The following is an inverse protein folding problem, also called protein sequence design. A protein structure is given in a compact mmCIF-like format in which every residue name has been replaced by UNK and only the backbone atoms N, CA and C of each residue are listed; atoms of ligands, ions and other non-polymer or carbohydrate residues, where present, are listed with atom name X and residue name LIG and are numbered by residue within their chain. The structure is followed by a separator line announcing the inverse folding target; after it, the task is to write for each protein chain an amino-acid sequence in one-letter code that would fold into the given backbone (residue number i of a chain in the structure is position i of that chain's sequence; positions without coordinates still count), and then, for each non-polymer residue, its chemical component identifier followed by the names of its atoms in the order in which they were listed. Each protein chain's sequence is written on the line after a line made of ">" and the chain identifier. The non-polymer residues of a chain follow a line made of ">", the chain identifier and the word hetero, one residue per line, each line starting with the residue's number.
data_IF_134123821384
#
_entry.id   IF_134123821384
#
_cell.length_a   1.000
_cell.length_b   1.000
_cell.length_c   1.000
_cell.angle_alpha   90.00
_cell.angle_beta   90.00
_cell.angle_gamma   90.00
#
_symmetry.space_group_name_H-M   'P 1'
#
loop_
_entity.id
_entity.type
_entity.pdbx_description
1 polymer ?
#
# COMPACT_ATOMS: atom_id res chain seq x y z
N UNK A 1 8.21 -58.12 47.23
CA UNK A 1 7.95 -56.79 46.13
C UNK A 1 9.06 -56.33 45.33
N UNK A 2 8.39 -55.98 43.86
CA UNK A 2 8.99 -55.43 43.05
C UNK A 2 8.62 -55.58 41.36
N UNK A 3 8.35 -53.73 41.39
CA UNK A 3 7.00 -53.27 40.22
C UNK A 3 7.74 -52.83 39.29
N UNK A 4 7.72 -53.72 37.96
CA UNK A 4 8.42 -53.17 36.80
C UNK A 4 7.66 -52.17 35.85
N UNK A 5 8.04 -51.30 36.59
CA UNK A 5 7.09 -49.86 35.32
C UNK A 5 7.96 -50.11 33.90
N UNK A 6 6.62 -50.46 32.99
CA UNK A 6 6.88 -50.48 31.81
C UNK A 6 7.11 -48.51 31.74
N UNK A 7 8.13 -48.36 31.09
CA UNK A 7 8.50 -46.77 30.43
C UNK A 7 7.93 -47.13 28.70
N UNK A 8 7.15 -46.28 28.68
CA UNK A 8 6.36 -45.75 27.43
C UNK A 8 7.44 -44.14 27.16
N UNK A 9 8.30 -44.53 26.20
CA UNK A 9 9.10 -43.83 25.63
C UNK A 9 8.05 -43.18 24.26
N UNK A 10 7.25 -41.78 24.12
CA UNK A 10 6.47 -41.29 23.22
C UNK A 10 8.11 -40.36 22.93
N UNK A 11 7.79 -40.54 21.35
CA UNK A 11 8.80 -39.83 20.45
C UNK A 11 8.13 -38.47 20.16
N UNK A 12 8.88 -37.08 21.06
CA UNK A 12 8.39 -36.06 20.47
C UNK A 12 8.94 -35.23 19.47
N UNK A 13 7.74 -35.65 18.08
CA UNK A 13 7.96 -34.98 16.80
C UNK A 13 8.43 -33.50 17.12
N UNK A 14 9.59 -33.64 17.09
CA UNK A 14 9.96 -31.63 17.19
C UNK A 14 9.95 -31.66 15.26
N UNK A 15 8.24 -30.73 15.38
CA UNK A 15 8.23 -29.92 14.17
C UNK A 15 8.93 -28.37 13.94
N UNK A 16 10.16 -28.46 13.19
CA UNK A 16 10.84 -27.29 13.03
C UNK A 16 10.27 -26.26 12.38
N UNK A 17 9.26 -25.62 12.95
CA UNK A 17 8.70 -24.51 12.28
C UNK A 17 9.43 -23.88 11.47
N UNK A 18 9.51 -23.87 10.22
CA UNK A 18 10.49 -22.99 9.44
C UNK A 18 9.32 -21.29 9.66
N UNK A 19 10.21 -20.75 10.22
CA UNK A 19 9.87 -19.08 10.18
C UNK A 19 10.29 -18.41 8.81
N UNK A 20 9.91 -18.66 7.72
CA UNK A 20 9.75 -17.74 6.58
C UNK A 20 9.81 -16.59 6.80
N UNK A 21 10.87 -15.76 7.13
CA UNK A 21 11.09 -14.50 7.11
C UNK A 21 11.09 -14.05 5.64
N UNK A 22 9.73 -13.82 5.15
CA UNK A 22 9.01 -13.05 3.88
C UNK A 22 9.88 -11.82 3.94
N UNK A 23 11.16 -11.44 3.44
CA UNK A 23 11.46 -11.03 2.69
C UNK A 23 10.97 -9.68 2.02
N UNK A 24 9.83 -8.83 2.14
CA UNK A 24 9.04 -7.98 1.55
C UNK A 24 9.55 -7.48 0.35
N UNK A 25 10.24 -7.66 -1.04
CA UNK A 25 10.47 -7.16 -2.29
C UNK A 25 10.13 -6.02 -1.91
N UNK A 26 10.72 -5.30 -2.42
CA UNK A 26 10.35 -3.63 -3.47
C UNK A 26 10.84 -3.82 -4.52
N UNK A 27 9.73 -4.24 -5.75
CA UNK A 27 10.59 -4.43 -6.73
C UNK A 27 11.19 -2.96 -7.89
N UNK A 28 10.98 -1.39 -7.31
CA UNK A 28 11.38 -0.48 -7.62
C UNK A 28 12.70 -0.37 -6.71
N UNK A 29 12.87 -0.62 -5.97
CA UNK A 29 14.19 -0.71 -5.28
C UNK A 29 15.22 -1.81 -5.80
N UNK A 30 14.65 -2.67 -6.15
CA UNK A 30 15.70 -4.10 -6.76
C UNK A 30 15.80 -3.13 -8.13
N UNK A 31 15.09 -2.60 -9.18
CA UNK A 31 15.26 -2.05 -10.14
C UNK A 31 15.98 -0.79 -10.54
N UNK A 32 16.19 -0.26 -9.12
CA UNK A 32 17.11 0.91 -9.43
C UNK A 32 18.57 0.42 -8.93
N UNK A 33 18.72 -0.66 -9.13
CA UNK A 33 20.24 -1.39 -9.69
C UNK A 33 20.24 -1.86 -11.11
N UNK A 34 19.79 -1.46 -11.78
CA UNK A 34 19.65 -1.94 -13.26
C UNK A 34 19.22 -0.36 -14.15
N UNK A 35 20.37 -0.19 -14.75
CA UNK A 35 20.16 1.22 -15.74
C UNK A 35 19.04 1.19 -16.71
N UNK A 36 19.62 -0.33 -17.28
CA UNK A 36 18.58 -0.63 -18.49
C UNK A 36 16.93 -0.61 -18.19
N UNK A 37 16.35 -0.53 -17.13
CA UNK A 37 15.08 -1.05 -17.08
C UNK A 37 14.80 0.79 -16.54
N UNK A 38 15.49 1.24 -16.22
CA UNK A 38 14.97 2.85 -15.83
C UNK A 38 13.45 3.08 -15.99
N UNK A 39 13.36 3.06 -17.66
CA UNK A 39 11.96 3.66 -18.29
C UNK A 39 11.01 2.76 -17.28
N UNK A 40 11.15 1.64 -17.88
CA UNK A 40 9.92 0.14 -17.02
C UNK A 40 10.00 0.91 -15.34
N UNK A 41 10.83 1.29 -14.95
CA UNK A 41 10.56 1.10 -13.19
C UNK A 41 9.89 2.76 -12.90
N UNK A 42 10.35 3.73 -13.90
CA UNK A 42 9.60 5.13 -13.39
C UNK A 42 7.91 4.73 -14.15
N UNK A 43 7.32 3.68 -15.26
CA UNK A 43 6.21 3.62 -15.31
C UNK A 43 5.47 2.37 -14.10
N UNK A 44 5.93 2.07 -13.63
CA UNK A 44 5.74 0.87 -12.44
C UNK A 44 5.26 1.59 -10.98
N UNK A 45 6.38 2.40 -11.14
CA UNK A 45 6.05 3.70 -10.06
C UNK A 45 4.66 4.84 -10.30
N UNK A 46 4.70 5.37 -11.50
CA UNK A 46 3.77 6.05 -11.58
C UNK A 46 2.16 5.69 -11.99
N UNK A 47 2.03 4.42 -12.54
CA UNK A 47 0.83 3.52 -12.44
C UNK A 47 0.22 2.38 -11.05
N UNK A 48 1.33 2.37 -10.21
CA UNK A 48 1.17 2.02 -9.10
C UNK A 48 1.38 0.22 -9.16
N UNK A 49 1.39 0.01 -10.39
CA UNK A 49 1.93 -1.22 -10.60
C UNK A 49 2.90 -1.91 -9.52
N UNK A 50 3.97 -1.37 -8.98
CA UNK A 50 4.92 -1.36 -8.27
C UNK A 50 4.25 -1.86 -6.98
N UNK A 51 3.10 -1.02 -5.93
CA UNK A 51 2.54 -1.32 -5.07
C UNK A 51 1.55 -2.57 -5.04
N UNK A 52 1.31 -3.08 -6.11
CA UNK A 52 0.30 -4.69 -6.55
C UNK A 52 1.33 -5.66 -6.85
N UNK A 53 2.64 -5.16 -7.21
CA UNK A 53 3.46 -6.62 -7.21
C UNK A 53 4.27 -6.60 -6.05
N UNK A 54 4.22 -5.26 -5.27
CA UNK A 54 4.87 -5.39 -3.51
C UNK A 54 4.26 -6.48 -2.83
N UNK A 55 2.58 -6.40 -3.24
CA UNK A 55 1.86 -7.19 -2.07
C UNK A 55 1.61 -8.64 -2.64
N UNK A 56 2.57 -8.92 -3.01
CA UNK A 56 1.96 -10.51 -3.46
C UNK A 56 3.47 -11.20 -3.02
N UNK A 57 3.15 -12.51 -2.32
CA UNK A 57 4.32 -13.43 -1.78
C UNK A 57 4.84 -13.81 -2.90
N UNK A 58 4.46 -14.12 -3.99
CA UNK A 58 5.06 -15.01 -5.12
C UNK A 58 4.82 -14.35 -6.08
N UNK A 59 5.92 -13.87 -6.94
CA UNK A 59 5.61 -12.86 -8.43
C UNK A 59 6.65 -13.20 -9.18
N UNK A 60 6.58 -13.13 -10.50
CA UNK A 60 7.59 -13.70 -11.95
C UNK A 60 7.31 -11.94 -12.55
N UNK A 61 8.46 -10.91 -12.68
CA UNK A 61 7.63 -9.63 -12.89
C UNK A 61 8.91 -10.09 -14.32
N UNK A 62 7.76 -9.97 -15.82
CA UNK A 62 8.27 -9.95 -16.94
C UNK A 62 9.10 -8.57 -17.36
N UNK A 63 10.18 -8.03 -17.17
CA UNK A 63 10.63 -7.05 -17.15
C UNK A 63 11.07 -6.71 -18.63
N UNK A 64 11.05 -4.99 -19.40
CA UNK A 64 11.49 -4.62 -20.68
C UNK A 64 12.32 -3.53 -20.42
N UNK A 65 13.51 -3.85 -21.13
CA UNK A 65 14.51 -2.71 -21.88
C UNK A 65 13.68 -1.31 -22.10
N UNK A 66 14.50 -0.50 -21.56
CA UNK A 66 13.93 1.07 -22.03
C UNK A 66 13.72 0.82 -23.64
N UNK A 67 14.66 0.02 -24.35
CA UNK A 67 13.89 0.28 -25.34
C UNK A 67 12.90 -0.50 -25.85
N UNK A 68 12.38 -1.56 -25.71
CA UNK A 68 10.73 -2.49 -25.34
C UNK A 68 10.05 -1.62 -24.66
N UNK A 69 10.75 -0.90 -23.45
CA UNK A 69 9.26 -0.28 -22.77
C UNK A 69 9.07 1.17 -23.88
N UNK A 70 9.91 1.77 -24.39
CA UNK A 70 9.67 2.46 -25.70
C UNK A 70 8.58 2.42 -26.57
N UNK A 71 8.82 0.83 -27.19
CA UNK A 71 8.04 0.75 -27.87
C UNK A 71 6.50 0.65 -27.79
N UNK A 72 6.28 0.04 -26.18
CA UNK A 72 4.84 -0.44 -25.15
C UNK A 72 4.59 1.23 -24.99
N UNK A 73 5.02 1.98 -24.92
CA UNK A 73 4.22 3.63 -24.48
C UNK A 73 4.02 4.24 -26.01
N UNK A 74 4.76 3.85 -26.99
CA UNK A 74 4.49 4.43 -28.39
C UNK A 74 2.83 3.74 -28.61
N UNK A 75 3.09 2.20 -28.62
CA UNK A 75 1.79 1.54 -28.87
C UNK A 75 0.68 2.22 -28.05
N UNK A 76 0.27 2.01 -27.13
CA UNK A 76 -0.06 2.90 -26.24
C UNK A 76 -0.51 4.65 -25.92
N UNK A 77 -0.19 5.05 -27.16
CA UNK A 77 -0.30 6.29 -27.73
C UNK A 77 -0.11 7.40 -25.64
N UNK A 78 1.13 6.83 -24.98
CA UNK A 78 1.34 7.40 -23.83
C UNK A 78 0.00 7.45 -22.78
N UNK A 79 -0.95 6.60 -23.39
CA UNK A 79 -2.09 6.21 -22.02
C UNK A 79 -1.39 5.63 -20.78
N UNK A 80 -1.63 6.11 -19.71
CA UNK A 80 -1.37 5.62 -18.41
C UNK A 80 -1.98 4.32 -17.95
N UNK A 81 -3.42 4.51 -18.41
CA UNK A 81 -4.13 3.21 -18.11
C UNK A 81 -3.91 1.71 -19.21
N UNK A 82 -3.67 2.32 -20.15
CA UNK A 82 -2.78 1.35 -21.08
C UNK A 82 -2.05 0.76 -20.94
N UNK A 83 -0.72 1.27 -20.27
CA UNK A 83 0.51 1.28 -20.28
C UNK A 83 0.51 0.28 -18.50
N UNK A 84 -0.39 1.00 -17.49
CA UNK A 84 -0.84 -0.07 -16.55
C UNK A 84 -1.56 -1.11 -16.90
N UNK A 85 -2.82 -1.45 -18.11
CA UNK A 85 -2.86 -2.68 -17.95
C UNK A 85 -1.72 -3.63 -18.72
N UNK A 86 -1.42 -3.53 -19.58
CA UNK A 86 0.48 -4.04 -20.30
C UNK A 86 1.18 -4.51 -18.34
N UNK A 87 1.58 -3.53 -17.82
CA UNK A 87 2.35 -3.93 -16.65
C UNK A 87 1.74 -4.64 -15.43
N UNK A 88 0.69 -4.82 -15.89
CA UNK A 88 -0.83 -5.61 -15.33
C UNK A 88 0.05 -7.37 -15.93
N UNK A 89 -0.08 -7.30 -16.61
CA UNK A 89 -0.12 -8.53 -17.70
C UNK A 89 1.01 -8.84 -17.81
N UNK A 90 2.28 -7.80 -17.50
CA UNK A 90 3.58 -8.41 -17.53
C UNK A 90 4.04 -8.92 -15.97
N UNK A 91 3.34 -9.28 -15.16
CA UNK A 91 3.56 -8.99 -13.96
C UNK A 91 2.41 -11.12 -13.49
N UNK A 92 2.93 -12.03 -13.34
CA UNK A 92 2.48 -13.12 -13.11
C UNK A 92 2.71 -13.78 -12.06
N UNK A 93 1.72 -14.09 -11.49
CA UNK A 93 1.47 -15.01 -10.10
C UNK A 93 1.45 -16.34 -9.88
N UNK A 94 2.43 -16.75 -10.35
CA UNK A 94 3.41 -17.76 -10.22
C UNK A 94 4.74 -17.44 -10.15
N UNK A 95 5.78 -18.00 -9.71
CA UNK A 95 7.29 -18.07 -9.81
C UNK A 95 7.91 -18.78 -10.91
N UNK A 96 8.48 -18.37 -11.64
CA UNK A 96 9.27 -18.75 -12.68
C UNK A 96 10.63 -17.89 -13.27
N UNK A 97 11.95 -19.27 -12.81
CA UNK A 97 12.90 -19.08 -12.67
C UNK A 97 13.24 -19.27 -14.62
N UNK A 98 14.41 -18.93 -14.77
CA UNK A 98 15.12 -19.59 -16.14
C UNK A 98 14.99 -21.02 -16.39
N UNK A 99 14.98 -21.96 -14.90
CA UNK A 99 15.23 -23.68 -14.90
C UNK A 99 13.94 -23.75 -15.24
N UNK A 100 13.18 -23.41 -14.58
CA UNK A 100 11.50 -23.62 -14.75
C UNK A 100 10.48 -23.25 -15.71
N UNK A 101 10.98 -22.74 -16.29
CA UNK A 101 10.85 -21.65 -17.96
C UNK A 101 11.27 -22.81 -18.87
N UNK A 102 12.66 -23.71 -18.81
CA UNK A 102 13.20 -24.71 -19.84
C UNK A 102 12.62 -26.04 -19.65
N UNK A 103 12.13 -26.48 -18.43
CA UNK A 103 11.64 -27.29 -17.44
C UNK A 103 10.27 -27.41 -17.82
N UNK A 104 9.29 -27.19 -18.23
CA UNK A 104 7.90 -27.19 -18.31
C UNK A 104 7.19 -28.35 -18.72
N UNK A 105 6.68 -28.93 -17.83
CA UNK A 105 6.19 -30.72 -17.65
C UNK A 105 5.48 -30.73 -19.02
N UNK A 106 4.59 -29.85 -19.72
CA UNK A 106 3.90 -29.83 -21.31
C UNK A 106 4.53 -29.29 -22.21
N UNK A 107 5.92 -29.05 -21.98
CA UNK A 107 6.33 -27.66 -22.72
C UNK A 107 5.76 -26.06 -23.15
N UNK A 108 4.70 -26.02 -22.59
CA UNK A 108 3.78 -25.22 -22.02
C UNK A 108 2.84 -25.16 -20.92
N UNK A 109 2.47 -23.83 -20.09
CA UNK A 109 1.62 -23.28 -19.23
C UNK A 109 1.08 -22.34 -19.57
N UNK A 110 0.06 -21.91 -18.74
CA UNK A 110 -0.93 -21.17 -18.94
C UNK A 110 -0.81 -20.30 -16.78
N UNK A 111 -0.27 -19.16 -17.50
CA UNK A 111 -0.42 -18.54 -15.82
C UNK A 111 -1.35 -17.19 -15.56
N UNK A 112 -1.46 -16.84 -14.70
CA UNK A 112 -2.72 -15.82 -14.19
C UNK A 112 -1.65 -15.01 -14.28
N UNK A 113 -2.22 -13.30 -14.32
CA UNK A 113 -1.39 -12.16 -13.90
C UNK A 113 -1.93 -11.38 -13.06
N UNK A 114 -1.75 -10.16 -12.25
CA UNK A 114 -1.92 -9.08 -11.95
C UNK A 114 -3.22 -8.50 -12.57
N UNK A 115 -3.22 -8.52 -14.30
CA UNK A 115 -4.43 -7.89 -15.02
C UNK A 115 -6.01 -9.07 -14.55
N UNK A 116 -5.60 -10.40 -15.03
CA UNK A 116 -6.46 -11.70 -14.75
C UNK A 116 -7.53 -10.61 -13.07
N UNK A 117 -6.66 -10.79 -12.43
CA UNK A 117 -7.12 -10.50 -11.34
C UNK A 117 -7.96 -9.08 -11.39
N UNK A 118 -7.98 -8.13 -11.96
CA UNK A 118 -8.70 -6.95 -12.09
C UNK A 118 -9.96 -7.19 -12.63
N UNK A 119 -10.22 -8.81 -13.00
CA UNK A 119 -11.78 -8.84 -13.70
C UNK A 119 -11.82 -7.82 -14.96
N UNK A 120 -11.14 -7.06 -15.40
CA UNK A 120 -10.96 -6.30 -16.82
C UNK A 120 -10.78 -6.89 -18.08
N UNK A 121 -10.07 -7.89 -17.45
CA UNK A 121 -9.73 -8.82 -18.86
C UNK A 121 -11.08 -9.35 -19.15
N UNK A 122 -11.21 -9.48 -20.59
CA UNK A 122 -12.47 -10.09 -21.40
C UNK A 122 -11.69 -11.93 -21.09
N UNK A 123 -12.62 -12.87 -20.39
CA UNK A 123 -12.20 -13.92 -20.78
C UNK A 123 -10.93 -14.29 -20.18
N UNK A 124 -10.47 -14.84 -21.21
CA UNK A 124 -8.94 -15.39 -20.72
C UNK A 124 -7.58 -14.55 -20.84
N UNK A 125 -7.99 -13.63 -21.58
CA UNK A 125 -6.67 -12.48 -22.43
C UNK A 125 -6.06 -11.57 -21.21
N UNK A 126 -6.62 -12.07 -19.81
CA UNK A 126 -5.40 -11.45 -18.77
C UNK A 126 -4.73 -12.46 -18.02
N UNK A 127 -4.65 -13.85 -19.04
CA UNK A 127 -3.68 -15.30 -18.79
C UNK A 127 -2.85 -14.70 -19.72
N UNK A 128 -1.04 -15.20 -19.38
CA UNK A 128 0.00 -15.14 -20.33
C UNK A 128 0.37 -17.12 -20.44
N UNK A 129 0.54 -17.48 -21.63
CA UNK A 129 0.92 -18.49 -22.26
C UNK A 129 2.55 -18.39 -22.04
N UNK A 130 3.12 -19.74 -21.35
CA UNK A 130 4.40 -19.46 -21.47
C UNK A 130 4.98 -21.01 -22.69
N UNK A 131 5.52 -21.07 -23.48
CA UNK A 131 6.16 -21.71 -24.15
C UNK A 131 7.28 -22.27 -24.47
N UNK A 132 7.71 -23.74 -24.41
CA UNK A 132 9.35 -23.64 -25.03
C UNK A 132 8.73 -24.21 -26.54
N UNK A 133 9.44 -22.62 -27.29
CA UNK A 133 9.75 -22.98 -28.58
C UNK A 133 11.32 -23.88 -28.87
N UNK A 134 11.00 -23.99 -30.27
CA UNK A 134 11.94 -24.90 -31.21
C UNK A 134 13.43 -24.15 -31.04
N UNK A 135 14.68 -25.02 -30.21
CA UNK A 135 16.15 -24.20 -30.28
C UNK A 135 16.05 -24.13 -28.87
N UNK A 136 15.26 -24.06 -28.09
CA UNK A 136 15.81 -23.77 -26.49
C UNK A 136 15.14 -22.41 -25.75
N UNK A 137 14.15 -21.60 -26.68
CA UNK A 137 13.94 -20.52 -26.91
C UNK A 137 12.68 -20.54 -25.73
N UNK A 138 12.34 -19.60 -24.93
CA UNK A 138 11.27 -19.72 -24.49
C UNK A 138 10.53 -18.32 -24.87
N UNK A 139 8.85 -18.74 -25.39
CA UNK A 139 8.29 -17.69 -25.69
C UNK A 139 7.16 -17.14 -24.87
N UNK A 140 6.47 -15.91 -24.93
CA UNK A 140 5.42 -15.64 -24.09
C UNK A 140 4.64 -15.29 -24.95
N UNK A 141 3.35 -15.01 -24.97
CA UNK A 141 1.94 -14.61 -25.47
C UNK A 141 0.89 -14.28 -24.69
N UNK A 142 0.37 -13.07 -25.39
CA UNK A 142 -1.34 -13.32 -24.42
C UNK A 142 -2.31 -14.69 -24.57
N UNK A 143 -3.04 -15.26 -23.74
CA UNK A 143 -3.92 -15.76 -23.83
C UNK A 143 -4.97 -15.79 -25.15
N UNK A 144 -4.83 -15.07 -25.75
CA UNK A 144 -5.75 -14.47 -26.91
C UNK A 144 -6.02 -15.55 -27.94
N UNK A 145 -6.81 -15.95 -29.02
CA UNK A 145 -6.95 -16.58 -30.05
C UNK A 145 -6.09 -16.50 -30.74
N UNK A 146 -5.11 -17.50 -31.60
CA UNK A 146 -4.03 -17.16 -32.25
C UNK A 146 -2.98 -16.04 -32.45
N UNK A 147 -2.59 -15.73 -31.19
CA UNK A 147 -1.30 -14.96 -30.89
C UNK A 147 -0.31 -15.37 -30.79
N UNK A 148 0.84 -14.23 -31.34
CA UNK A 148 2.01 -15.03 -31.64
C UNK A 148 2.71 -15.11 -30.41
N UNK A 149 3.92 -15.63 -30.33
CA UNK A 149 5.57 -15.54 -29.43
C UNK A 149 5.88 -14.02 -29.94
N UNK A 150 6.09 -13.45 -30.02
CA UNK A 150 6.54 -11.81 -29.74
C UNK A 150 7.63 -11.73 -29.62
N UNK A 151 7.51 -11.79 -27.87
CA UNK A 151 8.22 -11.77 -26.87
C UNK A 151 8.84 -13.06 -26.49
N UNK A 152 9.76 -13.16 -26.34
CA UNK A 152 11.09 -14.20 -25.92
C UNK A 152 11.60 -14.26 -24.59
N UNK A 153 12.13 -14.92 -23.95
CA UNK A 153 13.23 -14.85 -22.33
C UNK A 153 14.41 -14.37 -23.22
N UNK A 154 15.24 -13.42 -22.70
CA UNK A 154 16.01 -12.75 -22.89
C UNK A 154 17.49 -13.29 -21.64
N UNK A 155 17.01 -12.91 -20.36
CA UNK A 155 18.30 -13.53 -18.99
C UNK A 155 17.22 -12.91 -17.87
N UNK A 156 17.42 -13.73 -16.68
CA UNK A 156 17.29 -13.26 -15.59
C UNK A 156 18.24 -12.17 -14.95
N UNK A 157 17.10 -10.86 -14.29
CA UNK A 157 17.83 -9.95 -13.62
C UNK A 157 18.36 -9.85 -12.19
N UNK A 158 17.14 -10.77 -11.92
CA UNK A 158 17.30 -10.38 -9.95
C UNK A 158 15.87 -11.72 -9.69
N UNK A 159 16.68 -12.55 -8.71
CA UNK A 159 15.77 -13.87 -8.18
C UNK A 159 15.73 -13.47 -6.65
N UNK A 160 14.88 -13.98 -6.24
CA UNK A 160 14.64 -14.79 -4.61
C UNK A 160 13.87 -15.75 -4.63
N UNK A 161 14.45 -17.13 -4.45
CA UNK A 161 14.10 -18.50 -5.06
C UNK A 161 12.50 -18.47 -4.05
N UNK A 162 11.73 -19.07 -5.12
CA UNK A 162 9.80 -19.51 -4.57
C UNK A 162 9.29 -18.28 -4.26
N UNK A 163 9.56 -16.92 -4.02
CA UNK A 163 9.17 -15.30 -3.97
C UNK A 163 8.73 -14.53 -5.23
N UNK A 164 10.47 -13.91 -5.41
CA UNK A 164 10.31 -12.75 -6.63
C UNK A 164 11.29 -13.72 -7.86
N UNK A 165 10.33 -13.52 -8.95
CA UNK A 165 11.68 -13.55 -10.51
C UNK A 165 11.23 -12.71 -11.55
N UNK A 166 12.38 -11.98 -11.40
CA UNK A 166 12.36 -10.61 -12.03
C UNK A 166 13.49 -11.26 -13.42
N UNK A 167 12.79 -10.98 -14.71
CA UNK A 167 13.42 -11.55 -15.50
C UNK A 167 13.36 -10.67 -17.25
N UNK A 168 14.14 -10.11 -18.01
CA UNK A 168 13.61 -9.61 -19.39
C UNK A 168 13.13 -10.42 -20.08
N UNK A 169 12.39 -9.84 -20.98
CA UNK A 169 11.82 -10.15 -22.34
C UNK A 169 11.91 -9.28 -23.09
N UNK A 170 12.20 -9.85 -24.23
CA UNK A 170 12.57 -9.24 -25.90
C UNK A 170 11.72 -8.25 -26.48
N UNK A 171 10.24 -8.38 -26.30
CA UNK A 171 8.81 -7.51 -26.28
C UNK A 171 7.91 -7.49 -25.24
N UNK A 172 7.07 -6.68 -25.42
CA UNK A 172 5.58 -6.70 -24.58
C UNK A 172 4.88 -7.70 -24.57
N UNK A 173 4.22 -8.65 -24.08
CA UNK A 173 3.05 -9.32 -24.41
C UNK A 173 1.97 -8.36 -24.52
N UNK A 174 0.88 -8.31 -25.29
CA UNK A 174 -0.03 -7.52 -25.78
C UNK A 174 -1.10 -8.73 -26.32
N UNK A 175 -2.37 -7.78 -26.74
CA UNK A 175 -3.51 -8.52 -27.54
C UNK A 175 -4.09 -7.39 -27.94
N UNK A 176 -5.22 -7.12 -29.43
CA UNK A 176 -5.74 -6.05 -29.33
C UNK A 176 -6.78 -5.45 -28.36
N UNK A 177 -6.96 -4.39 -28.62
CA UNK A 177 -7.51 -3.93 -27.18
C UNK A 177 -6.95 -3.53 -25.84
N UNK A 178 -5.76 -4.35 -25.54
CA UNK A 178 -5.68 -4.17 -24.03
C UNK A 178 -5.15 -2.57 -23.69
N UNK A 179 -4.06 -2.02 -24.74
CA UNK A 179 -3.56 -0.45 -24.90
C UNK A 179 -5.02 0.41 -24.72
N UNK A 180 -6.03 0.04 -25.26
CA UNK A 180 -7.28 0.88 -25.75
C UNK A 180 -8.09 1.45 -24.36
N UNK A 181 -7.57 1.57 -23.43
CA UNK A 181 -7.97 2.28 -22.15
C UNK A 181 -8.56 3.18 -22.57
N UNK A 182 -9.52 4.04 -22.12
CA UNK A 182 -10.05 5.54 -22.52
C UNK A 182 -9.66 5.51 -20.81
N UNK A 183 -9.00 7.25 -20.82
CA UNK A 183 -8.41 7.87 -19.85
C UNK A 183 -9.19 8.18 -19.04
N UNK A 184 -9.57 7.58 -17.84
CA UNK A 184 -10.37 7.72 -16.68
C UNK A 184 -10.78 9.75 -15.78
N UNK A 185 -10.23 10.25 -16.53
CA UNK A 185 -10.35 11.84 -16.32
C UNK A 185 -11.27 12.06 -16.82
N UNK A 186 -11.56 11.23 -17.89
CA UNK A 186 -13.11 12.19 -19.01
C UNK A 186 -14.33 10.90 -17.97
N UNK A 187 -13.94 10.32 -17.27
CA UNK A 187 -15.05 9.32 -17.20
C UNK A 187 -16.48 10.06 -16.22
N UNK A 188 -17.65 9.74 -16.64
CA UNK A 188 -18.57 9.95 -15.18
C UNK A 188 -18.39 9.35 -14.50
N UNK A 189 -18.47 9.74 -13.05
CA UNK A 189 -18.18 9.75 -11.83
C UNK A 189 -19.76 9.18 -11.88
N UNK A 190 -20.38 10.21 -11.78
CA UNK A 190 -22.09 9.00 -11.47
C UNK A 190 -22.82 7.85 -11.69
N UNK A 191 -22.46 7.81 -13.43
CA UNK A 191 -22.69 6.34 -14.09
C UNK A 191 -22.01 5.57 -13.28
N UNK A 192 -20.52 5.66 -12.97
CA UNK A 192 -19.72 4.50 -12.59
C UNK A 192 -20.33 4.57 -10.90
N UNK A 193 -20.66 5.14 -10.21
CA UNK A 193 -21.27 4.93 -8.70
C UNK A 193 -22.45 4.41 -8.91
N UNK A 194 -23.54 4.55 -9.58
CA UNK A 194 -24.85 3.46 -10.08
C UNK A 194 -24.83 2.55 -10.37
N UNK A 195 -23.71 1.92 -11.34
CA UNK A 195 -23.52 0.84 -12.04
C UNK A 195 -22.30 -0.13 -10.83
N UNK A 196 -21.95 0.59 -9.48
CA UNK A 196 -21.66 0.24 -8.62
C UNK A 196 -22.42 -0.52 -7.19
N UNK A 197 -23.64 0.55 -7.48
CA UNK A 197 -24.25 0.02 -5.84
C UNK A 197 -24.29 1.39 -5.09
N UNK A 198 -23.60 2.43 -5.55
CA UNK A 198 -23.43 4.02 -4.46
C UNK A 198 -24.33 4.75 -5.11
N UNK A 199 -25.68 4.69 -5.29
CA UNK A 199 -26.91 5.98 -6.08
C UNK A 199 -27.25 6.83 -4.91
N UNK A 200 -27.33 6.73 -4.06
CA UNK A 200 -27.17 7.30 -2.68
C UNK A 200 -26.43 8.63 -2.75
N UNK A 201 -25.03 7.86 -2.84
CA UNK A 201 -23.83 8.51 -2.80
C UNK A 201 -23.99 9.14 -4.32
N UNK A 202 -23.89 8.53 -5.59
CA UNK A 202 -23.93 9.77 -6.77
C UNK A 202 -25.19 10.76 -6.71
N UNK A 203 -26.21 10.23 -6.39
CA UNK A 203 -27.33 11.36 -6.20
C UNK A 203 -26.74 12.63 -5.03
N UNK A 204 -26.24 12.17 -4.04
CA UNK A 204 -25.38 13.41 -2.83
C UNK A 204 -24.58 14.42 -3.75
N UNK A 205 -23.74 13.69 -4.36
CA UNK A 205 -22.56 14.71 -5.24
C UNK A 205 -22.99 15.15 -6.26
N UNK A 206 -24.16 14.92 -7.12
CA UNK A 206 -25.24 15.72 -8.21
C UNK A 206 -25.87 17.15 -7.15
N UNK A 207 -26.65 16.78 -6.28
CA UNK A 207 -27.28 17.55 -5.90
C UNK A 207 -26.35 18.43 -5.03
N UNK A 208 -25.34 18.54 -4.42
CA UNK A 208 -24.19 19.27 -3.79
C UNK A 208 -23.58 19.78 -4.71
N UNK A 209 -23.22 19.68 -5.83
CA UNK A 209 -22.31 20.27 -6.53
C UNK A 209 -20.71 19.82 -6.58
N UNK A 210 -20.89 18.86 -5.27
CA UNK A 210 -18.76 18.68 -5.07
C UNK A 210 -18.50 17.85 -6.19
N UNK A 211 -19.43 17.64 -7.18
CA UNK A 211 -18.96 16.76 -8.56
C UNK A 211 -17.80 17.59 -9.65
N UNK A 212 -17.89 18.93 -9.79
CA UNK A 212 -17.32 19.77 -10.39
C UNK A 212 -15.82 19.40 -9.55
N UNK A 213 -15.72 19.64 -8.08
CA UNK A 213 -14.31 19.44 -7.42
C UNK A 213 -14.13 18.41 -7.71
N UNK A 214 -14.57 17.58 -7.74
CA UNK A 214 -13.44 16.07 -8.29
C UNK A 214 -13.30 16.00 -9.53
N UNK A 215 -14.24 16.01 -10.61
CA UNK A 215 -13.80 16.57 -12.09
C UNK A 215 -12.68 17.42 -11.66
N UNK A 216 -12.22 18.34 -11.36
CA UNK A 216 -10.92 19.37 -11.43
C UNK A 216 -9.80 18.73 -10.68
N UNK A 217 -10.08 17.79 -9.64
CA UNK A 217 -8.76 17.09 -9.78
C UNK A 217 -8.77 15.58 -9.76
N UNK A 218 -9.30 15.43 -10.80
CA UNK A 218 -9.44 13.69 -11.90
C UNK A 218 -8.05 14.25 -12.94
N UNK A 219 -7.65 14.97 -13.46
CA UNK A 219 -6.57 15.25 -13.90
C UNK A 219 -4.95 15.25 -13.15
N UNK A 220 -5.44 15.96 -11.72
CA UNK A 220 -4.09 15.58 -10.84
C UNK A 220 -4.16 14.18 -10.38
N UNK A 221 -5.02 13.64 -9.77
CA UNK A 221 -5.02 12.77 -9.06
C UNK A 221 -5.89 12.51 -8.10
N UNK A 222 -7.13 11.86 -8.43
CA UNK A 222 -8.36 11.25 -7.26
C UNK A 222 -8.31 10.16 -6.44
N UNK A 223 -8.75 9.53 -5.63
CA UNK A 223 -9.02 8.90 -5.11
C UNK A 223 -10.61 8.86 -4.71
N UNK A 224 -11.81 8.07 -5.08
CA UNK A 224 -13.07 8.79 -4.56
C UNK A 224 -13.07 7.14 -3.76
N UNK A 225 -13.23 7.42 -2.00
CA UNK A 225 -14.21 6.30 -1.47
C UNK A 225 -16.13 6.82 -1.44
N UNK A 226 -16.35 5.58 -2.01
CA UNK A 226 -17.89 5.70 -2.30
C UNK A 226 -18.70 4.95 -1.65
N UNK A 227 -19.45 5.16 -0.86
CA UNK A 227 -20.17 4.24 0.41
C UNK A 227 -20.92 3.83 -0.67
N UNK A 228 -21.42 2.26 -0.03
CA UNK A 228 -22.50 1.60 -0.58
C UNK A 228 -23.92 2.24 -0.15
N UNK A 229 -25.29 1.88 -1.08
CA UNK A 229 -26.20 1.63 -0.25
C UNK A 229 -26.71 1.66 0.78
N UNK A 230 -26.19 0.71 1.33
CA UNK A 230 -26.26 -0.04 2.47
C UNK A 230 -25.61 0.51 3.37
N UNK A 231 -24.36 1.22 3.47
CA UNK A 231 -23.72 2.33 4.21
C UNK A 231 -24.52 3.23 4.89
N UNK A 232 -25.69 3.64 4.42
CA UNK A 232 -26.59 5.24 4.82
C UNK A 232 -27.87 4.43 5.34
N UNK A 233 -28.18 3.13 5.39
CA UNK A 233 -28.91 2.23 5.86
C UNK A 233 -28.05 1.41 7.18
N UNK A 234 -27.31 1.75 7.67
CA UNK A 234 -26.29 1.05 8.46
C UNK A 234 -26.79 1.80 10.09
N UNK A 235 -26.39 0.59 11.45
CA UNK A 235 -27.34 1.26 12.56
C UNK A 235 -25.84 2.11 12.62
N UNK A 236 -26.34 3.37 13.32
CA UNK A 236 -25.19 4.62 13.60
C UNK A 236 -25.05 5.20 12.14
N UNK A 237 -25.36 5.25 11.21
CA UNK A 237 -25.65 6.25 10.06
C UNK A 237 -26.10 7.32 10.31
N UNK A 238 -25.37 8.75 10.45
CA UNK A 238 -26.05 9.96 10.57
C UNK A 238 -27.04 10.17 9.58
N UNK A 239 -27.98 11.00 10.08
CA UNK A 239 -29.27 11.45 9.16
C UNK A 239 -29.08 12.87 8.57
N UNK A 240 -28.54 12.69 7.60
CA UNK A 240 -27.39 13.69 6.21
C UNK A 240 -28.73 14.66 6.05
N UNK A 241 -29.48 14.25 6.25
CA UNK A 241 -30.67 15.38 6.16
C UNK A 241 -30.79 16.88 6.90
N UNK A 242 -29.95 16.58 8.41
CA UNK A 242 -29.72 17.64 9.33
C UNK A 242 -29.09 18.11 8.80
N UNK A 243 -27.66 17.80 8.05
CA UNK A 243 -26.71 18.90 7.95
C UNK A 243 -26.84 19.96 7.53
N UNK A 244 -25.98 20.76 7.63
CA UNK A 244 -25.84 22.14 7.15
C UNK A 244 -25.19 21.57 5.26
N UNK A 245 -25.44 22.74 4.45
CA UNK A 245 -25.50 22.70 2.98
C UNK A 245 -23.81 22.29 2.89
N UNK A 246 -22.68 23.55 3.84
CA UNK A 246 -21.39 23.45 3.97
C UNK A 246 -21.10 21.98 4.70
N UNK A 247 -21.65 21.70 5.93
CA UNK A 247 -21.46 20.48 6.78
C UNK A 247 -21.41 19.36 4.85
N UNK A 248 -22.41 18.98 4.74
CA UNK A 248 -22.40 17.77 3.87
C UNK A 248 -21.70 17.87 2.92
N UNK A 249 -21.24 18.93 2.11
CA UNK A 249 -20.25 19.47 1.01
C UNK A 249 -18.44 18.86 1.61
N UNK A 250 -18.83 19.15 3.37
CA UNK A 250 -17.29 19.60 3.70
C UNK A 250 -17.17 17.37 3.96
N UNK A 251 -18.26 16.68 4.27
CA UNK A 251 -18.53 14.93 4.42
C UNK A 251 -18.24 14.65 2.92
N UNK A 252 -18.88 15.03 2.09
CA UNK A 252 -18.36 14.43 1.10
C UNK A 252 -16.95 14.86 0.21
N UNK A 253 -16.17 15.92 0.26
CA UNK A 253 -15.30 16.31 0.06
C UNK A 253 -14.31 15.36 1.05
N UNK A 254 -14.65 15.27 2.18
CA UNK A 254 -13.82 13.76 3.04
C UNK A 254 -13.96 12.56 2.49
N UNK A 255 -15.00 12.07 1.60
CA UNK A 255 -14.80 10.69 1.30
C UNK A 255 -13.44 10.89 0.06
N UNK A 256 -13.16 11.71 -0.81
CA UNK A 256 -11.76 12.24 -1.64
C UNK A 256 -10.17 12.39 -1.09
N UNK A 257 -9.66 11.67 -1.69
CA UNK A 257 -8.23 12.29 -1.44
C UNK A 257 -7.73 12.84 -3.03
N UNK A 258 -6.61 14.12 -2.66
CA UNK A 258 -6.24 14.94 -3.68
C UNK A 258 -4.94 14.07 -4.17
N UNK A 259 -5.21 12.74 -4.63
CA UNK A 259 -3.86 11.94 -5.01
C UNK A 259 -4.48 10.31 -5.26
N UNK A 260 -3.89 9.82 -6.15
CA UNK A 260 -3.46 8.49 -6.72
C UNK A 260 -3.81 7.46 -5.92
N UNK A 261 -4.28 6.82 -5.06
CA UNK A 261 -3.62 5.63 -4.01
C UNK A 261 -5.09 4.84 -4.28
N UNK A 262 -4.57 3.53 -5.27
CA UNK A 262 -5.28 3.00 -5.65
C UNK A 262 -5.28 1.64 -3.92
N UNK A 263 -6.20 0.56 -4.18
CA UNK A 263 -6.06 0.03 -2.69
C UNK A 263 -4.98 -1.24 -2.63
N UNK A 264 -4.22 -1.19 -3.46
CA UNK A 264 -3.08 -2.03 -2.87
C UNK A 264 -1.46 -0.88 -2.66
N UNK A 265 -2.13 0.30 -2.60
CA UNK A 265 -1.11 1.64 -2.25
C UNK A 265 -1.39 1.95 -1.17
N UNK A 266 -3.04 1.71 -0.40
CA UNK A 266 -3.46 1.95 0.81
C UNK A 266 -2.68 1.51 1.95
N UNK A 267 -1.99 0.57 2.31
CA UNK A 267 -1.08 -0.13 3.42
C UNK A 267 0.10 0.76 3.68
N UNK A 268 0.82 0.82 1.74
CA UNK A 268 1.84 1.79 2.36
C UNK A 268 1.66 3.36 2.79
N UNK A 269 0.31 3.76 3.26
CA UNK A 269 0.25 4.78 3.59
C UNK A 269 0.41 4.76 5.03
N UNK A 270 1.33 5.63 5.60
CA UNK A 270 1.85 5.60 6.96
C UNK A 270 1.57 6.68 7.44
N UNK A 271 0.52 7.19 8.43
CA UNK A 271 0.44 7.90 9.08
C UNK A 271 -1.11 9.15 8.57
N UNK A 272 -1.32 9.95 9.27
CA UNK A 272 -2.40 11.25 8.70
C UNK A 272 -2.42 10.94 7.27
N UNK A 273 -3.65 10.84 6.41
CA UNK A 273 -4.12 11.12 4.96
C UNK A 273 -4.98 12.36 4.80
N UNK A 274 -3.98 13.30 4.06
CA UNK A 274 -4.94 14.74 3.59
C UNK A 274 -5.96 14.20 2.59
N UNK A 275 -7.42 14.54 3.21
CA UNK A 275 -8.55 14.83 2.01
C UNK A 275 -8.73 15.56 1.43
N UNK A 276 -9.72 15.79 0.66
CA UNK A 276 -10.32 16.98 -0.54
C UNK A 276 -10.77 17.90 1.12
N UNK A 277 -11.29 17.54 1.63
CA UNK A 277 -11.94 18.25 3.50
C UNK A 277 -10.78 18.89 4.01
N UNK A 278 -9.52 18.01 3.72
CA UNK A 278 -8.36 18.55 4.92
C UNK A 278 -7.72 20.12 4.96
N UNK A 279 -7.88 20.48 6.18
CA UNK A 279 -7.32 22.35 6.15
C UNK A 279 -5.48 22.16 6.33
N UNK A 280 -4.90 23.36 6.32
CA UNK A 280 -3.27 23.48 6.30
C UNK A 280 -2.98 23.09 7.79
N UNK A 281 -4.40 22.95 8.41
CA UNK A 281 -3.74 22.37 10.26
C UNK A 281 -4.20 21.02 10.62
N UNK A 282 -4.35 20.09 9.58
CA UNK A 282 -4.06 19.16 9.87
C UNK A 282 -5.69 18.18 10.42
N UNK A 283 -6.80 19.04 10.07
CA UNK A 283 -7.50 18.69 10.10
C UNK A 283 -8.62 17.95 9.00
N UNK A 284 -9.45 17.25 9.85
CA UNK A 284 -10.36 16.21 8.40
C UNK A 284 -8.96 15.44 7.84
N UNK A 285 -8.15 14.78 8.24
CA UNK A 285 -7.29 13.67 7.89
C UNK A 285 -7.72 11.99 8.55
N UNK A 286 -7.48 11.11 7.47
CA UNK A 286 -8.05 10.01 8.46
C UNK A 286 -6.40 9.33 8.30
N UNK A 287 -6.75 7.57 8.87
CA UNK A 287 -5.55 6.71 8.79
C UNK A 287 -6.12 5.46 8.08
N UNK A 288 -5.61 4.96 7.27
CA UNK A 288 -5.09 3.40 7.13
C UNK A 288 -5.00 2.43 8.26
N UNK A 289 -5.64 1.75 8.18
CA UNK A 289 -5.64 -0.03 9.05
C UNK A 289 -5.58 -1.27 8.38
N UNK A 290 -4.62 -1.67 7.89
CA UNK A 290 -4.71 -3.02 7.18
C UNK A 290 -4.40 -4.45 7.96
N UNK A 291 -5.37 -5.44 7.98
CA UNK A 291 -5.28 -6.79 8.70
C UNK A 291 -5.33 -7.70 7.29
N UNK A 292 -3.94 -7.95 7.45
CA UNK A 292 -3.44 -9.21 6.34
C UNK A 292 -3.35 -8.54 4.86
N UNK A 293 -4.70 -8.83 3.98
CA UNK A 293 -5.06 -9.00 2.77
C UNK A 293 -6.22 -7.72 2.52
N UNK A 294 -6.68 -6.98 4.00
CA UNK A 294 -8.20 -6.08 4.15
C UNK A 294 -7.56 -5.07 4.82
N UNK A 295 -8.16 -4.20 4.44
CA UNK A 295 -7.66 -2.34 4.34
C UNK A 295 -9.14 -1.85 4.83
N UNK A 296 -8.87 -1.20 5.53
CA UNK A 296 -9.58 -0.26 6.51
C UNK A 296 -9.26 1.23 6.20
N UNK A 297 -10.38 2.35 6.21
CA UNK A 297 -10.02 3.42 6.76
C UNK A 297 -10.60 3.87 8.21
N UNK A 298 -9.80 4.45 8.98
CA UNK A 298 -10.17 4.87 10.48
C UNK A 298 -10.12 6.06 10.82
N UNK A 299 -11.54 7.20 10.74
CA UNK A 299 -11.66 8.10 10.42
C UNK A 299 -11.61 8.91 12.14
N UNK A 300 -11.36 7.87 13.33
CA UNK A 300 -11.16 8.50 14.22
C UNK A 300 -13.02 8.53 15.26
N UNK A 301 -13.97 8.53 13.95
CA UNK A 301 -15.12 8.10 14.55
C UNK A 301 -15.72 6.50 14.71
N UNK A 302 -15.25 6.37 13.53
CA UNK A 302 -15.26 4.55 13.04
C UNK A 302 -14.74 3.96 11.86
N UNK A 303 -14.39 2.78 11.25
CA UNK A 303 -13.76 2.09 10.28
C UNK A 303 -14.94 1.74 9.42
N UNK A 304 -14.54 2.47 8.72
CA UNK A 304 -14.99 1.57 7.25
C UNK A 304 -14.09 0.87 6.01
N UNK A 305 -14.41 -0.31 5.57
CA UNK A 305 -13.71 -1.19 5.05
C UNK A 305 -13.71 -1.20 3.53
N UNK A 306 -12.57 -1.47 2.94
CA UNK A 306 -12.43 -0.77 1.59
C UNK A 306 -13.04 -2.21 0.76
N UNK A 307 -14.34 -2.01 0.57
CA UNK A 307 -14.72 -3.39 -0.38
C UNK A 307 -14.40 -4.03 -1.63
N UNK A 308 -14.39 -2.89 -2.62
CA UNK A 308 -14.27 -3.52 -3.99
C UNK A 308 -13.83 -2.54 -5.13
N UNK A 309 -13.41 -2.63 -6.22
CA UNK A 309 -12.69 -1.53 -6.67
C UNK A 309 -13.97 -1.43 -7.78
N UNK A 310 -14.28 0.00 -8.31
CA UNK A 310 -14.95 0.09 -9.05
C UNK A 310 -14.37 0.57 -10.48
N UNK A 311 -12.99 1.47 -10.17
CA UNK A 311 -12.56 2.28 -11.57
C UNK A 311 -11.05 2.41 -10.75
N UNK A 312 -9.93 1.93 -11.39
CA UNK A 312 -8.54 1.88 -11.21
C UNK A 312 -7.97 2.27 -12.14
N UNK A 313 -8.29 3.75 -12.99
CA UNK A 313 -7.33 4.14 -14.42
C UNK A 313 -6.24 4.98 -13.87
N UNK A 314 -5.13 5.05 -13.71
CA UNK A 314 -4.58 6.02 -13.53
C UNK A 314 -4.37 7.39 -14.12
N UNK A 315 -4.89 8.61 -13.65
CA UNK A 315 -4.62 9.01 -11.92
C UNK A 315 -5.90 8.78 -11.22
N UNK A 316 -7.25 7.92 -12.07
CA UNK A 316 -8.25 7.83 -10.80
C UNK A 316 -8.83 6.73 -10.32
N UNK A 317 -9.06 6.73 -9.35
CA UNK A 317 -9.80 5.44 -8.44
C UNK A 317 -10.46 5.63 -7.52
N UNK A 318 -11.49 4.98 -7.63
CA UNK A 318 -12.75 4.83 -7.52
C UNK A 318 -13.03 3.52 -6.61
N UNK A 319 -13.17 3.40 -4.84
CA UNK A 319 -13.45 2.64 -4.37
C UNK A 319 -14.38 2.23 -3.49
N UNK A 320 -14.80 1.41 -3.22
CA UNK A 320 -16.01 1.50 -2.49
C UNK A 320 -15.81 0.88 -1.29
N UNK A 321 -16.48 1.29 -0.38
CA UNK A 321 -16.31 1.59 1.35
C UNK A 321 -17.61 1.07 1.99
N UNK A 322 -17.63 -0.17 3.13
CA UNK A 322 -18.64 -0.59 3.58
C UNK A 322 -19.74 0.33 4.65
N UNK A 323 -19.16 1.49 4.97
CA UNK A 323 -20.05 2.52 5.76
C UNK A 323 -19.17 3.78 5.50
N UNK A 324 -20.19 4.87 5.94
CA UNK A 324 -19.88 6.51 5.29
C UNK A 324 -18.60 7.03 6.33
N UNK A 325 -17.89 7.36 5.47
CA UNK A 325 -16.61 7.86 6.39
C UNK A 325 -16.95 9.30 7.26
N UNK A 326 -17.17 9.43 8.45
CA UNK A 326 -17.55 10.29 9.76
C UNK A 326 -16.48 11.34 9.90
N UNK A 327 -15.87 12.30 9.78
CA UNK A 327 -14.54 12.76 10.15
C UNK A 327 -15.25 13.28 11.62
N UNK A 328 -14.21 13.66 12.60
CA UNK A 328 -14.36 13.81 14.18
C UNK A 328 -14.43 15.03 14.54
N UNK A 329 -14.03 16.01 13.35
CA UNK A 329 -14.97 17.85 13.33
C UNK A 329 -16.93 17.68 13.19
N UNK A 330 -16.91 16.97 12.51
CA UNK A 330 -18.69 17.09 12.41
C UNK A 330 -19.15 15.91 13.16
N UNK A 331 -18.36 14.93 13.81
CA UNK A 331 -19.41 13.66 14.41
C UNK A 331 -18.98 13.32 15.55
N UNK A 332 -17.62 13.80 15.80
CA UNK A 332 -17.03 13.36 16.95
C UNK A 332 -17.57 14.05 18.49
N UNK A 333 -18.18 13.19 19.20
CA UNK A 333 -19.09 13.45 20.14
C UNK A 333 -17.66 14.13 20.83
N UNK A 334 -18.45 15.53 21.89
CA UNK A 334 -17.64 16.08 22.46
C UNK A 334 -17.05 15.73 23.44
N UNK A 335 -15.65 15.63 23.62
CA UNK A 335 -14.24 15.04 24.62
C UNK A 335 -14.88 14.60 25.70
N UNK A 336 -15.41 12.95 26.06
CA UNK A 336 -16.00 12.77 27.41
C UNK A 336 -15.14 13.42 28.24
N UNK A 337 -16.59 14.54 29.47
CA UNK A 337 -15.62 15.13 30.42
C UNK A 337 -14.38 14.59 30.91
N UNK A 338 -13.59 14.87 30.83
CA UNK A 338 -11.83 14.19 31.73
C UNK A 338 -12.71 14.38 33.25
N UNK A 339 -12.43 12.81 33.41
CA UNK A 339 -12.42 12.58 34.68
C UNK A 339 -12.71 13.60 35.83
N UNK A 340 -13.52 13.94 36.29
CA UNK A 340 -13.69 14.77 37.12
C UNK A 340 -12.81 14.64 38.54
N UNK A 341 -11.79 15.59 39.14
CA UNK A 341 -11.34 14.82 40.43
C UNK A 341 -11.90 14.32 40.70
N UNK A 342 -11.80 13.26 41.49
CA UNK A 342 -12.40 11.62 42.18
C UNK A 342 -12.96 12.91 43.45
N UNK A 343 -14.33 12.99 43.94
CA UNK A 343 -14.78 13.39 45.07
C UNK A 343 -14.03 12.41 45.78
N UNK A 344 -12.97 12.92 46.56
CA UNK A 344 -12.72 12.44 47.73
C UNK A 344 -13.36 12.26 48.74
N UNK A 345 -13.45 10.80 48.97
CA UNK A 345 -14.35 10.27 49.83
C UNK A 345 -14.05 10.63 51.27
N UNK A 346 -14.20 11.23 52.04
CA UNK A 346 -14.32 12.07 53.26
C UNK A 346 -13.28 11.20 54.51
N UNK A 347 -12.04 11.72 54.78
CA UNK A 347 -11.13 11.13 55.71
C UNK A 347 -11.78 11.73 56.87
N UNK A 348 -11.92 10.90 57.79
CA UNK A 348 -12.70 11.08 59.03
C UNK A 348 -11.39 11.96 59.54
N UNK A 349 -12.43 13.32 60.58
CA UNK A 349 -11.23 14.04 61.31
C UNK A 349 -10.30 13.31 62.45
N UNK A 350 -9.56 13.92 63.11
CA UNK A 350 -8.63 13.66 63.76
C UNK A 350 -9.44 15.12 64.73
N UNK A 351 -9.47 14.64 66.59
CA UNK A 351 -9.85 14.63 67.33
C UNK A 351 -8.75 16.09 68.59
N UNK A 352 -9.10 16.54 69.25
CA UNK A 352 -8.63 17.92 69.23
C UNK A 352 -7.53 18.31 70.25
N UNK A 353 -6.57 19.09 69.92
CA UNK A 353 -5.20 19.24 70.86
C UNK A 353 -5.67 20.71 70.90
N UNK A 354 -5.19 20.73 72.41
CA UNK A 354 -5.88 22.12 72.75
C UNK A 354 -4.70 23.21 73.50
N UNK A 355 -5.43 24.56 73.86
CA UNK A 355 -4.75 25.68 73.56
C UNK A 355 -3.86 26.22 73.15
N UNK A 356 -3.66 27.65 72.72
CA UNK A 356 -3.21 28.94 72.24
C UNK A 356 -3.16 29.57 74.10
N UNK A 357 -2.49 30.33 73.90
CA UNK A 357 -2.43 32.35 74.06
C UNK A 357 -1.37 32.57 73.64
N UNK A 358 -1.86 34.09 72.84
CA UNK A 358 -0.54 35.00 72.01
C UNK A 358 0.24 35.79 73.04
N UNK A 359 0.99 36.67 72.40
CA UNK A 359 0.75 37.55 71.88
C UNK A 359 1.98 38.62 71.04
N UNK A 360 1.79 39.24 70.38
CA UNK A 360 2.33 40.33 69.52
C UNK A 360 3.44 40.35 68.93
N UNK A 361 3.31 41.07 67.78
CA UNK A 361 4.07 43.02 67.32
C UNK A 361 5.06 42.59 66.29
N UNK A 362 4.93 43.27 65.22
CA UNK A 362 5.92 44.85 64.43
C UNK A 362 6.36 43.62 63.09
N UNK A 363 6.70 44.71 61.97
CA UNK A 363 6.40 46.23 61.89
C UNK A 363 6.04 46.23 60.08
N UNK A 364 5.62 47.23 59.86
CA UNK A 364 5.91 48.17 58.28
C UNK A 364 6.35 47.35 57.10
N UNK A 365 6.25 47.88 55.80
CA UNK A 365 5.29 49.00 55.52
C UNK A 365 6.15 48.08 53.24
N UNK A 366 4.87 47.87 52.55
CA UNK A 366 4.44 48.89 51.85
C UNK A 366 4.93 49.32 50.78
N UNK A 367 4.62 49.39 49.41
CA UNK A 367 4.84 50.58 47.89
C UNK A 367 6.45 50.07 47.06
N UNK A 368 6.34 50.28 45.92
CA UNK A 368 5.20 51.25 45.20
C UNK A 368 5.89 50.25 43.07
N UNK A 369 5.09 51.01 41.95
CA UNK A 369 5.37 50.25 40.85
C UNK A 369 6.39 50.99 39.90
N UNK A 370 5.66 50.81 38.66
CA UNK A 370 6.46 50.68 36.89
C UNK A 370 6.61 51.80 36.28
N UNK A 371 7.84 51.51 35.64
CA UNK A 371 7.44 50.84 33.93
C UNK A 371 8.81 50.49 33.49
N UNK A 372 8.50 50.96 31.30
CA UNK A 372 9.50 50.95 30.73
C UNK A 372 9.33 51.80 29.34
N UNK A 373 10.30 51.52 28.68
CA UNK A 373 11.28 51.29 27.54
C UNK A 373 12.06 52.15 27.12
N UNK A 374 12.85 52.22 25.62
CA UNK A 374 13.77 51.01 25.07
C UNK A 374 14.76 51.57 24.56
N UNK A 375 15.99 51.40 23.33
CA UNK A 375 16.87 51.40 22.34
C UNK A 375 17.67 50.38 22.03
N UNK A 376 17.39 50.39 20.37
CA UNK A 376 18.74 49.72 19.21
C UNK A 376 19.90 48.79 19.88
N UNK A 377 20.34 48.70 17.96
CA UNK A 377 21.43 47.90 17.86
C UNK A 377 22.88 47.86 17.54
N UNK A 378 23.60 47.82 17.01
CA UNK A 378 24.07 46.09 16.25
C UNK A 378 25.69 46.11 15.97
N UNK A 379 26.16 44.90 15.94
CA UNK A 379 27.67 44.71 15.69
C UNK A 379 27.27 43.20 14.07
N UNK A 380 28.60 43.70 13.80
CA UNK A 380 28.53 42.58 12.51
C UNK A 380 29.59 41.28 12.95
N UNK A 381 29.47 40.02 11.90
CA UNK A 381 30.34 39.21 11.14
C UNK A 381 31.94 38.82 11.65
N UNK A 382 32.16 37.95 11.05
CA UNK A 382 32.57 36.30 10.97
C UNK A 382 33.89 36.24 11.16
N UNK A 383 34.37 34.69 11.19
CA UNK A 383 35.25 33.89 10.94
C UNK A 383 35.36 32.85 10.13
N UNK A 384 35.90 32.74 8.77
CA UNK A 384 36.18 31.83 8.25
C UNK A 384 37.83 31.34 7.90
N UNK A 385 38.30 29.86 8.13
CA UNK A 385 39.08 29.27 7.70
C UNK A 385 39.35 27.92 7.11
N UNK A 386 40.19 27.58 6.08
CA UNK A 386 39.93 26.63 5.39
C UNK A 386 41.13 26.71 4.59
N UNK A 387 42.36 24.86 4.58
CA UNK A 387 43.09 24.32 4.57
C UNK A 387 43.29 23.00 5.26
N UNK A 388 44.37 22.18 4.13
CA UNK A 388 44.24 22.01 2.46
C UNK A 388 44.19 20.52 2.52
N UNK A 389 44.68 19.93 1.67
CA UNK A 389 44.64 18.57 0.79
C UNK A 389 45.99 17.92 1.46
N UNK A 390 46.00 16.41 1.47
CA UNK A 390 47.14 15.82 0.45
C UNK A 390 46.15 14.31 0.32
N UNK A 391 47.33 13.38 -0.44
CA UNK A 391 46.64 12.24 -1.39
C UNK A 391 47.64 11.12 -1.36
N UNK A 392 47.43 9.69 -1.47
CA UNK A 392 48.46 8.91 -2.10
C UNK A 392 48.56 7.57 -1.65
N UNK A 393 47.80 6.63 -1.52
CA UNK A 393 47.93 4.80 -2.23
C UNK A 393 48.02 3.71 -0.47
N UNK A 394 47.43 2.98 -1.14
CA UNK A 394 48.14 1.05 -1.28
C UNK A 394 48.51 0.66 0.33
N UNK A 395 47.66 -0.14 0.27
CA UNK A 395 47.82 -1.97 0.14
C UNK A 395 47.49 -2.92 1.41
N UNK A 396 47.16 -3.98 0.81
CA UNK A 396 46.85 -5.36 1.70
C UNK A 396 45.63 -5.12 2.28
N UNK A 397 44.81 -6.50 2.41
CA UNK A 397 44.85 -7.86 1.90
C UNK A 397 44.79 -8.84 3.52
N UNK A 398 43.67 -9.92 3.47
CA UNK A 398 43.50 -10.91 4.28
C UNK A 398 43.33 -10.46 5.46
N UNK A 399 41.98 -11.34 5.43
CA UNK A 399 41.01 -12.65 6.29
C UNK A 399 39.82 -13.02 5.56
N UNK A 400 41.02 -14.52 5.66
CA UNK A 400 40.00 -15.49 5.14
C UNK A 400 39.45 -16.25 6.28
N UNK A 401 38.70 -16.56 6.81
CA UNK A 401 38.37 -17.98 8.13
C UNK A 401 36.53 -18.50 7.57
N UNK A 402 36.69 -19.97 7.86
CA UNK A 402 36.23 -21.42 7.19
C UNK A 402 35.53 -21.64 7.60
N UNK A 403 34.77 -22.15 6.21
CA UNK A 403 34.23 -23.68 6.08
C UNK A 403 33.18 -23.97 7.27
N UNK A 404 31.45 -23.88 6.94
CA UNK A 404 30.44 -24.62 8.17
C UNK A 404 29.55 -25.39 6.88
N UNK A 405 30.05 -26.46 6.95
CA UNK A 405 29.45 -27.73 7.32
C UNK A 405 27.95 -27.91 5.75
N UNK A 406 28.01 -28.87 5.00
CA UNK A 406 27.16 -29.16 4.32
C UNK A 406 26.27 -30.50 4.99
N UNK A 407 24.88 -29.94 5.10
CA UNK A 407 23.91 -30.97 5.58
C UNK A 407 22.80 -31.74 4.76
N UNK A 408 23.30 -32.52 3.72
CA UNK A 408 22.46 -33.58 2.99
C UNK A 408 21.44 -34.36 3.76
N UNK A 409 20.55 -34.02 3.45
CA UNK A 409 18.76 -35.07 4.16
C UNK A 409 18.72 -35.86 3.12
N UNK A 410 19.11 -36.94 2.56
CA UNK A 410 18.32 -37.90 1.47
C UNK A 410 17.52 -38.92 2.43
N UNK A 411 16.24 -38.64 2.07
CA UNK A 411 15.15 -39.51 2.76
C UNK A 411 14.82 -39.67 1.24
N UNK A 412 15.32 -41.53 1.55
CA UNK A 412 14.54 -42.05 0.36
C UNK A 412 12.88 -42.87 1.02
N UNK A 413 11.93 -42.14 0.74
CA UNK A 413 10.84 -43.26 0.31
C UNK A 413 10.71 -43.54 -0.49
N UNK A 414 10.91 -45.49 -0.92
CA UNK A 414 10.37 -46.20 -1.29
C UNK A 414 8.60 -46.94 -0.50
N UNK A 415 7.70 -46.31 -1.19
CA UNK A 415 6.70 -47.44 -1.00
C UNK A 415 5.83 -48.33 -2.27
N UNK A 416 6.63 -49.66 -1.93
CA UNK A 416 5.87 -50.53 -2.73
C UNK A 416 4.34 -50.61 -3.24
N UNK A 417 4.45 -51.24 -4.06
CA UNK A 417 2.64 -51.77 -4.05
C UNK A 417 2.24 -52.97 -3.33
N UNK A 418 1.50 -52.92 -2.83
CA UNK A 418 1.02 -54.65 -2.89
C UNK A 418 -0.44 -54.79 -2.81
N UNK A 419 -1.74 -54.97 -3.19
CA UNK A 419 -2.64 -55.85 -3.23
C UNK A 419 -3.51 -55.69 -2.22
N UNK A 420 -4.96 -55.14 -1.98
CA UNK A 420 -5.50 -56.52 -2.05
C UNK A 420 -6.90 -55.40 -2.42
#
# INVERSE_FOLDING_TARGET
>A
MASTKAAILIPILLSSLLIHTTQAHNITAILDGYPDYALYNSYLTKTKVCDEINAHETVTCLVLSDSAMSSLVTAAKQSLAGIKNALRLLSLLDYFDPQKLHDLPSGTTLTTTLYQTTGNAPGNLGFVNITNLRGGKVGFAAAAPGSKFDASYVKAVKQFPFNLSVIEISDAVIYPGLLDATSASTANITALLEKAGCKTFASLLASSGVLKIYQSQMDKGLTLFAPNDDAFQAPGAPDLSTLSSADLVTLLQYHALPEYTPKSSLPAKSGPIQTLASSAAGKYDMSVVSQGNDVSLDTGVDKSRVASTVLDDTPVCILTVDSLLLPVELFGGAPAPAPGPASETPVPAPAPDALAPAPVSKKHRLHHSPPAPPMEAPAEAPSKAAADKAEVKKGAAAAVSPMGLLAAIMSCFAFGNLIM
#
